data_IF_912766284132
#
_entry.id   IF_912766284132
#
_cell.length_a   1.000
_cell.length_b   1.000
_cell.length_c   1.000
_cell.angle_alpha   90.00
_cell.angle_beta   90.00
_cell.angle_gamma   90.00
#
_symmetry.space_group_name_H-M   'P 1'
#
loop_
_entity.id
_entity.type
_entity.pdbx_description
1 polymer ?
#
# COMPACT_ATOMS: atom_id res chain seq x y z
N UNK A 1 -18.86 -4.53 -13.64
CA UNK A 1 -17.30 -4.46 -14.21
C UNK A 1 -16.52 -3.80 -13.88
N UNK A 2 -14.87 -3.99 -13.81
CA UNK A 2 -13.91 -3.73 -12.79
C UNK A 2 -13.07 -2.83 -14.06
N UNK A 3 -12.78 -1.36 -13.57
CA UNK A 3 -12.02 -0.48 -14.78
C UNK A 3 -10.87 0.02 -14.18
N UNK A 4 -10.52 -0.25 -14.90
CA UNK A 4 -8.65 0.17 -14.46
C UNK A 4 -7.96 1.53 -15.05
N UNK A 5 -7.28 1.74 -14.28
CA UNK A 5 -6.53 1.32 -13.32
C UNK A 5 -7.62 1.51 -11.95
N UNK A 6 -7.74 0.42 -11.19
CA UNK A 6 -8.20 0.36 -9.51
C UNK A 6 -8.23 1.22 -9.20
N UNK A 7 -6.44 1.20 -8.96
CA UNK A 7 -5.83 2.50 -7.61
C UNK A 7 -4.81 3.14 -8.54
N UNK A 8 -5.40 4.40 -8.88
CA UNK A 8 -4.86 5.87 -9.00
C UNK A 8 -3.38 6.28 -8.52
N UNK A 9 -2.76 6.89 -9.20
CA UNK A 9 -1.57 7.94 -8.83
C UNK A 9 -0.60 6.88 -8.69
N UNK A 10 0.32 6.84 -7.86
CA UNK A 10 1.69 6.52 -7.02
C UNK A 10 1.35 5.07 -6.13
N UNK A 11 0.64 4.15 -7.11
CA UNK A 11 0.52 2.06 -6.17
C UNK A 11 1.07 1.57 -6.78
N UNK A 12 2.49 1.24 -6.67
CA UNK A 12 3.57 0.31 -7.26
C UNK A 12 3.13 -1.01 -7.03
N UNK A 13 3.24 -1.98 -7.78
CA UNK A 13 3.38 -3.21 -6.41
C UNK A 13 2.40 -3.74 -5.89
N UNK A 14 1.48 -3.85 -6.71
CA UNK A 14 0.27 -4.01 -5.67
C UNK A 14 0.45 -5.66 -5.21
N UNK A 15 0.54 -6.05 -4.18
CA UNK A 15 0.61 -7.18 -3.64
C UNK A 15 -1.02 -7.85 -3.07
N UNK A 16 -1.75 -8.62 -3.31
CA UNK A 16 -2.94 -8.60 -3.15
C UNK A 16 -2.62 -10.20 -2.38
N UNK A 17 -3.79 -9.76 -1.27
CA UNK A 17 -4.27 -11.59 -0.37
C UNK A 17 -5.68 -11.99 -0.52
N UNK A 18 -6.10 -12.56 0.17
CA UNK A 18 -7.90 -12.49 0.09
C UNK A 18 -7.89 -13.54 1.92
N UNK A 19 -8.69 -12.96 2.71
CA UNK A 19 -8.74 -13.70 3.88
C UNK A 19 -10.61 -13.59 4.30
N UNK A 20 -10.73 -15.00 4.54
CA UNK A 20 -12.11 -14.79 4.48
C UNK A 20 -13.06 -14.07 3.04
N UNK A 21 -14.07 -13.78 3.34
CA UNK A 21 -14.81 -12.73 2.05
C UNK A 21 -13.94 -11.71 1.61
N UNK A 22 -12.41 -10.91 2.34
CA UNK A 22 -12.22 -9.88 1.97
C UNK A 22 -11.13 -10.14 1.53
N UNK A 23 -10.81 -9.19 0.42
CA UNK A 23 -9.37 -8.72 -0.26
C UNK A 23 -8.69 -7.75 0.49
N UNK A 24 -7.41 -7.91 0.26
CA UNK A 24 -6.48 -7.02 0.85
C UNK A 24 -5.41 -6.53 -0.33
N UNK A 25 -5.10 -5.36 -0.58
CA UNK A 25 -3.91 -4.44 -1.58
C UNK A 25 -3.11 -3.83 -0.54
N UNK A 26 -1.85 -4.91 -0.29
CA UNK A 26 -0.75 -3.66 -0.13
C UNK A 26 0.20 -2.98 -1.38
N UNK A 27 0.57 -1.96 -1.14
CA UNK A 27 1.52 -1.22 -2.36
C UNK A 27 3.16 -0.82 -1.60
N UNK A 28 4.48 -0.81 -1.99
CA UNK A 28 5.33 0.04 -1.29
C UNK A 28 4.82 1.48 -1.84
N UNK A 29 6.22 1.98 -1.29
CA UNK A 29 6.32 3.48 -1.30
C UNK A 29 7.58 3.79 -1.26
N UNK A 30 7.86 4.83 -2.05
CA UNK A 30 9.37 4.97 -2.12
C UNK A 30 9.66 6.41 -1.56
N UNK A 31 8.90 6.99 -0.95
CA UNK A 31 9.26 8.27 -0.39
C UNK A 31 8.38 9.17 0.11
N UNK A 32 7.90 8.73 1.22
CA UNK A 32 7.94 9.59 2.48
C UNK A 32 6.71 9.19 3.30
N UNK A 33 6.78 9.00 4.74
CA UNK A 33 5.62 8.29 5.89
C UNK A 33 4.48 9.54 6.21
N UNK A 34 3.72 8.93 5.91
CA UNK A 34 3.11 7.16 7.00
C UNK A 34 3.71 6.80 5.39
N UNK A 35 4.53 5.29 5.61
CA UNK A 35 4.93 4.69 4.53
C UNK A 35 3.77 3.39 4.63
N UNK A 36 3.60 2.71 3.75
CA UNK A 36 2.61 1.64 3.50
C UNK A 36 1.28 2.37 3.30
N UNK A 37 0.28 1.41 2.29
CA UNK A 37 -0.93 1.77 2.54
C UNK A 37 -1.54 0.19 2.37
N UNK A 38 -2.97 -0.02 3.30
CA UNK A 38 -3.33 -1.39 3.38
C UNK A 38 -5.10 -0.48 2.78
N UNK A 39 -4.83 -1.04 1.66
CA UNK A 39 -6.38 -1.01 1.24
C UNK A 39 -7.32 -2.09 1.30
N UNK A 40 -8.36 -2.06 2.08
CA UNK A 40 -9.47 -2.98 2.54
C UNK A 40 -10.68 -2.61 1.88
N UNK A 41 -11.33 -3.83 1.75
CA UNK A 41 -12.97 -3.79 1.47
C UNK A 41 -13.66 -3.79 0.05
N UNK A 42 -14.13 -4.48 -0.26
CA UNK A 42 -14.93 -4.31 -1.13
C UNK A 42 -15.01 -5.53 -3.05
N UNK A 43 -15.99 -6.30 -3.51
CA UNK A 43 -15.54 -6.85 -4.85
C UNK A 43 -15.03 -6.63 -5.70
N UNK A 44 -13.73 -6.72 -5.35
CA UNK A 44 -12.50 -5.94 -6.76
C UNK A 44 -12.63 -4.50 -7.17
N UNK A 45 -13.64 -4.07 -6.77
CA UNK A 45 -13.81 -2.86 -7.63
C UNK A 45 -14.07 -1.71 -6.94
N UNK A 46 -14.78 -1.47 -5.82
CA UNK A 46 -14.62 -0.69 -4.62
C UNK A 46 -13.31 -1.01 -3.93
N UNK A 47 -12.35 0.17 -3.53
CA UNK A 47 -11.61 0.03 -2.37
C UNK A 47 -11.33 1.07 -1.39
N UNK A 48 -11.13 1.04 -0.24
CA UNK A 48 -11.25 1.99 0.80
C UNK A 48 -9.78 1.60 1.60
N UNK A 49 -8.90 2.65 1.72
CA UNK A 49 -7.46 2.78 2.45
C UNK A 49 -8.47 2.77 4.23
N UNK A 50 -7.68 1.25 4.66
CA UNK A 50 -7.73 1.51 5.83
C UNK A 50 -6.80 1.33 6.92
N UNK A 51 -5.76 1.08 6.44
CA UNK A 51 -4.48 1.61 7.51
C UNK A 51 -3.32 2.09 7.21
N UNK A 52 -2.40 2.46 7.75
CA UNK A 52 -0.76 2.40 6.77
C UNK A 52 -0.02 1.57 8.04
N UNK A 53 1.10 0.98 7.60
CA UNK A 53 1.72 -0.29 8.21
C UNK A 53 2.44 0.51 9.14
N UNK A 54 3.19 1.39 8.55
CA UNK A 54 4.25 1.87 9.07
C UNK A 54 3.60 3.18 9.89
N UNK A 55 3.23 3.53 11.18
CA UNK A 55 2.85 4.14 11.82
C UNK A 55 3.19 5.17 12.76
N UNK A 56 4.73 4.59 12.66
CA UNK A 56 5.76 4.95 13.49
C UNK A 56 7.24 5.91 12.69
N UNK A 57 7.16 6.91 12.65
CA UNK A 57 8.11 7.99 11.82
C UNK A 57 9.82 7.76 11.94
N UNK A 58 9.73 6.56 13.14
CA UNK A 58 11.20 6.89 14.12
C UNK A 58 11.53 5.26 13.82
N UNK A 59 10.62 4.36 13.64
CA UNK A 59 10.77 2.33 13.50
C UNK A 59 9.96 2.00 12.45
N UNK A 60 10.88 1.85 11.02
CA UNK A 60 12.12 2.05 11.11
C UNK A 60 12.33 3.81 10.78
N UNK A 61 13.81 4.26 10.76
CA UNK A 61 13.76 5.92 10.66
C UNK A 61 14.15 5.61 8.97
N UNK A 62 13.23 6.41 8.46
CA UNK A 62 13.22 6.74 6.65
C UNK A 62 14.07 7.90 6.34
N UNK A 63 14.21 8.95 7.40
CA UNK A 63 13.73 10.35 6.71
C UNK A 63 14.93 10.98 6.13
N UNK A 64 15.90 9.66 6.23
CA UNK A 64 17.23 10.17 5.28
C UNK A 64 17.44 9.06 4.14
N UNK A 65 16.71 8.23 4.06
CA UNK A 65 16.81 7.39 2.60
C UNK A 65 17.04 8.44 1.14
N UNK A 66 17.64 8.41 0.45
CA UNK A 66 17.64 8.87 -1.12
C UNK A 66 16.13 9.07 -1.82
N UNK A 67 16.08 9.47 -2.65
CA UNK A 67 15.19 9.20 -3.44
C UNK A 67 14.98 7.65 -4.16
N UNK A 68 13.71 7.02 -4.44
CA UNK A 68 13.61 5.63 -4.88
C UNK A 68 14.13 4.23 -3.48
N UNK A 69 14.18 4.71 -2.69
CA UNK A 69 14.76 4.03 -1.32
C UNK A 69 13.96 4.09 -0.39
N UNK A 70 13.50 2.85 0.17
CA UNK A 70 12.33 3.38 1.37
C UNK A 70 12.29 1.76 1.55
N UNK A 71 10.87 1.43 1.49
CA UNK A 71 10.21 0.23 1.62
C UNK A 71 10.27 -0.45 0.34
N UNK A 72 10.38 -1.19 -0.26
CA UNK A 72 10.04 -2.22 -1.85
C UNK A 72 9.10 -3.11 -1.82
N UNK A 73 8.79 -3.97 -2.50
CA UNK A 73 7.79 -4.40 -3.15
C UNK A 73 8.00 -5.64 -1.62
N UNK A 74 7.17 -6.38 -1.35
CA UNK A 74 7.17 -7.68 -0.30
C UNK A 74 6.15 -8.33 -1.11
N UNK A 75 6.37 -9.63 -0.42
CA UNK A 75 6.08 -10.95 -1.36
C UNK A 75 5.01 -11.16 -0.36
#
# INVERSE_FOLDING_TARGET
MIQNPVFRGFNPDPCICRRGDDYYVAYHHLNGFPDYRFIIQGILKHWQLLTHVLTDDNNPDLKKLPSAKGIWAQA
#
